data_IF_457425444486
#
_entry.id   IF_457425444486
#
_cell.length_a   1.000
_cell.length_b   1.000
_cell.length_c   1.000
_cell.angle_alpha   90.00
_cell.angle_beta   90.00
_cell.angle_gamma   90.00
#
_symmetry.space_group_name_H-M   'P 1'
#
loop_
_entity.id
_entity.type
_entity.pdbx_description
1 polymer ?
#
# COMPACT_ATOMS: atom_id res chain seq x y z
N UNK A 1 -15.45 -0.64 -8.35
CA UNK A 1 -16.11 0.67 -9.00
C UNK A 1 -14.63 1.32 -9.82
N UNK A 2 -14.38 1.15 -11.00
CA UNK A 2 -13.59 1.61 -12.06
C UNK A 2 -13.28 3.09 -12.81
N UNK A 3 -12.12 3.16 -13.12
CA UNK A 3 -11.94 4.49 -12.77
C UNK A 3 -12.10 4.92 -14.62
N UNK A 4 -12.94 5.89 -15.03
CA UNK A 4 -13.55 6.34 -16.03
C UNK A 4 -12.40 6.98 -17.34
N UNK A 5 -11.34 7.63 -16.48
CA UNK A 5 -10.32 8.11 -17.69
C UNK A 5 -9.22 8.34 -17.05
N UNK A 6 -8.52 7.97 -17.47
CA UNK A 6 -6.70 7.80 -16.99
C UNK A 6 -6.31 8.90 -16.12
N UNK A 7 -7.02 10.02 -16.13
CA UNK A 7 -6.58 11.44 -14.65
C UNK A 7 -6.81 10.44 -13.53
N UNK A 8 -8.36 9.95 -13.47
CA UNK A 8 -9.33 9.21 -12.33
C UNK A 8 -8.20 8.22 -11.69
N UNK A 9 -7.71 7.18 -12.80
CA UNK A 9 -6.84 5.77 -12.15
C UNK A 9 -5.18 6.56 -11.52
N UNK A 10 -4.36 7.20 -12.08
CA UNK A 10 -3.23 7.97 -11.74
C UNK A 10 -3.22 8.69 -10.56
N UNK A 11 -4.66 9.63 -10.69
CA UNK A 11 -4.56 10.23 -9.35
C UNK A 11 -5.12 9.46 -8.02
N UNK A 12 -5.95 8.47 -8.63
CA UNK A 12 -6.54 7.68 -7.14
C UNK A 12 -4.72 6.46 -6.89
N UNK A 13 -4.03 6.54 -7.62
CA UNK A 13 -2.62 6.14 -7.56
C UNK A 13 -1.61 6.57 -6.75
N UNK A 14 -1.61 8.00 -7.33
CA UNK A 14 -1.03 8.96 -6.30
C UNK A 14 -1.39 9.42 -4.78
N UNK A 15 -2.76 9.53 -4.98
CA UNK A 15 -3.61 9.51 -3.58
C UNK A 15 -3.50 8.30 -2.59
N UNK A 16 -3.31 7.11 -3.10
CA UNK A 16 -2.95 5.96 -2.31
C UNK A 16 -1.40 6.37 -1.63
N UNK A 17 -0.66 6.68 -1.97
CA UNK A 17 0.62 6.84 -0.61
C UNK A 17 0.58 7.88 -0.12
N UNK A 18 -0.70 9.34 0.13
CA UNK A 18 -0.79 10.03 1.18
C UNK A 18 -1.89 9.08 2.28
N UNK A 19 -2.54 8.60 1.49
CA UNK A 19 -3.51 7.62 2.13
C UNK A 19 -3.00 6.55 3.42
N UNK A 20 -2.20 6.15 2.80
CA UNK A 20 -1.50 4.79 3.49
C UNK A 20 -0.47 5.25 4.23
N UNK A 21 0.12 6.60 3.72
CA UNK A 21 1.09 7.20 4.54
C UNK A 21 0.70 7.93 6.04
N UNK A 22 -0.68 8.49 5.64
CA UNK A 22 -1.59 8.54 6.92
C UNK A 22 -1.76 7.67 7.99
N UNK A 23 -2.29 6.66 7.27
CA UNK A 23 -2.51 5.50 8.12
C UNK A 23 -1.19 4.72 9.16
N UNK A 24 -0.23 4.46 8.40
CA UNK A 24 0.81 4.80 8.94
C UNK A 24 1.27 5.44 10.07
N UNK A 25 1.10 6.69 9.89
CA UNK A 25 1.09 7.34 11.43
C UNK A 25 0.06 7.34 12.20
N UNK A 26 -0.99 6.53 11.79
CA UNK A 26 -2.14 6.65 13.04
C UNK A 26 -2.48 5.52 13.31
N UNK A 27 -1.44 4.30 13.07
CA UNK A 27 -1.55 2.77 14.02
C UNK A 27 -0.77 2.88 15.11
N UNK A 28 -1.42 1.86 16.01
CA UNK A 28 -0.71 1.49 17.44
C UNK A 28 -0.38 0.52 16.97
N UNK A 29 0.02 -0.36 15.74
CA UNK A 29 0.40 -1.58 15.74
C UNK A 29 2.25 -0.96 15.28
N UNK A 30 2.88 -1.89 15.63
CA UNK A 30 3.89 -1.61 15.02
C UNK A 30 4.39 -2.53 13.59
N UNK A 31 3.77 -3.47 13.16
CA UNK A 31 3.85 -5.03 12.03
C UNK A 31 2.86 -3.68 11.41
N UNK A 32 2.11 -2.99 11.48
CA UNK A 32 1.02 -2.66 10.36
C UNK A 32 1.74 -1.06 10.28
N UNK A 33 2.61 -0.62 10.91
CA UNK A 33 3.17 0.64 10.34
C UNK A 33 4.14 0.49 9.81
N UNK A 34 5.16 -1.00 10.03
CA UNK A 34 6.43 -0.93 9.10
C UNK A 34 5.76 -1.42 8.06
N UNK A 35 4.37 -2.72 7.88
CA UNK A 35 3.94 -2.89 6.28
C UNK A 35 3.53 -1.53 5.20
N UNK A 36 3.12 -0.40 5.95
CA UNK A 36 2.60 0.70 5.65
C UNK A 36 3.68 1.83 5.50
N UNK A 37 4.76 1.89 6.21
CA UNK A 37 6.02 2.22 5.44
C UNK A 37 6.49 1.87 4.42
N UNK A 38 6.73 0.67 3.89
CA UNK A 38 7.51 -0.05 3.09
C UNK A 38 6.26 0.34 1.49
N UNK A 39 5.42 0.45 1.95
CA UNK A 39 4.55 0.79 0.62
C UNK A 39 4.26 2.48 0.25
N UNK A 40 4.45 3.09 1.37
CA UNK A 40 4.47 4.63 0.95
C UNK A 40 5.84 5.11 0.44
N UNK A 41 6.62 4.30 0.77
CA UNK A 41 8.19 4.83 -0.04
C UNK A 41 8.50 4.05 -1.21
N UNK A 42 7.63 2.69 -1.52
CA UNK A 42 7.81 2.14 -2.82
C UNK A 42 7.12 2.24 -4.05
N UNK A 43 5.46 2.67 -3.39
CA UNK A 43 4.92 3.24 -4.82
C UNK A 43 5.02 4.42 -5.62
N UNK A 44 5.26 5.24 -4.93
CA UNK A 44 5.59 6.70 -5.52
C UNK A 44 6.90 6.41 -6.89
N UNK A 45 7.61 5.46 -6.75
CA UNK A 45 8.57 5.57 -7.89
C UNK A 45 7.87 4.80 -9.11
N UNK A 46 6.82 3.59 -8.48
CA UNK A 46 6.22 2.34 -9.39
C UNK A 46 4.91 3.47 -9.91
N UNK A 47 4.41 4.46 -9.63
CA UNK A 47 3.21 5.35 -10.10
C UNK A 47 4.26 6.24 -10.83
N UNK A 48 5.39 6.64 -10.95
CA UNK A 48 5.84 7.80 -11.35
C UNK A 48 6.39 7.18 -12.82
N UNK A 49 7.19 5.77 -12.68
CA UNK A 49 7.97 5.03 -13.76
C UNK A 49 6.14 5.03 -14.65
N UNK A 50 5.10 4.63 -13.99
CA UNK A 50 3.92 4.37 -14.99
C UNK A 50 3.69 5.41 -16.29
N UNK A 51 3.25 6.66 -15.41
CA UNK A 51 3.07 7.96 -15.48
C UNK A 51 3.63 8.81 -16.70
N UNK A 52 4.82 8.56 -16.25
CA UNK A 52 6.35 8.71 -17.29
C UNK A 52 5.96 8.26 -18.62
N UNK A 53 5.63 6.97 -18.49
CA UNK A 53 5.63 6.15 -19.83
C UNK A 53 4.61 5.90 -20.51
N UNK A 54 3.60 6.39 -19.52
CA UNK A 54 2.63 6.70 -20.38
C UNK A 54 2.21 7.91 -21.32
N UNK A 55 2.97 8.61 -20.36
CA UNK A 55 3.16 10.17 -21.40
C UNK A 55 3.91 10.08 -22.33
N UNK A 56 5.02 9.24 -22.19
CA UNK A 56 6.37 9.18 -23.94
C UNK A 56 5.49 8.63 -24.91
N UNK A 57 4.91 7.61 -24.30
CA UNK A 57 3.72 6.42 -25.05
C UNK A 57 2.85 7.29 -26.05
N UNK A 58 1.99 7.93 -25.30
CA UNK A 58 1.06 8.09 -25.69
C UNK A 58 1.15 9.64 -26.45
N UNK A 59 2.36 10.21 -26.16
CA UNK A 59 2.31 11.96 -26.38
C UNK A 59 2.06 12.82 -26.17
N UNK A 60 1.22 12.54 -24.53
CA UNK A 60 0.40 13.26 -24.35
C UNK A 60 0.80 13.95 -22.96
N UNK A 61 0.68 15.04 -22.02
CA UNK A 61 0.55 14.99 -20.54
C UNK A 61 -0.69 15.18 -19.90
N UNK A 62 -0.89 14.24 -18.78
CA UNK A 62 -2.21 13.80 -18.25
C UNK A 62 -2.12 15.40 -17.05
N UNK A 63 -3.23 15.97 -17.25
CA UNK A 63 -3.18 17.39 -16.00
C UNK A 63 -4.72 17.29 -15.47
N UNK A 64 -5.43 16.66 -15.64
CA UNK A 64 -6.56 16.57 -14.44
C UNK A 64 -6.62 15.18 -13.48
N UNK A 65 -5.26 15.19 -12.91
CA UNK A 65 -5.50 14.01 -11.85
C UNK A 65 -6.65 14.44 -10.44
N UNK A 66 -7.17 13.04 -10.41
CA UNK A 66 -8.80 13.50 -9.77
C UNK A 66 -8.51 11.84 -9.21
N UNK A 67 -8.36 11.84 -7.81
CA UNK A 67 -9.14 11.03 -6.94
C UNK A 67 -10.56 9.88 -6.50
N UNK A 68 -10.87 9.07 -6.91
CA UNK A 68 -12.08 8.57 -7.18
C UNK A 68 -12.36 7.67 -5.86
N UNK A 69 -11.36 7.14 -4.82
CA UNK A 69 -11.64 6.42 -3.28
C UNK A 69 -11.11 7.80 -2.15
N UNK A 70 -12.49 7.58 -1.97
CA UNK A 70 -12.48 7.92 -0.30
C UNK A 70 -11.47 7.05 1.10
N UNK A 71 -10.08 6.94 1.48
CA UNK A 71 -9.25 6.27 2.21
C UNK A 71 -9.86 6.33 3.94
N UNK A 72 -10.82 7.28 3.93
CA UNK A 72 -11.23 7.69 5.36
C UNK A 72 -12.52 7.00 5.52
N UNK A 73 -12.97 6.10 4.48
CA UNK A 73 -13.92 5.24 4.36
C UNK A 73 -13.64 3.66 4.95
N UNK A 74 -12.10 3.89 4.42
CA UNK A 74 -11.74 2.28 5.13
C UNK A 74 -10.59 2.15 5.73
N UNK A 75 -10.51 0.93 6.52
CA UNK A 75 -8.98 0.40 7.06
C UNK A 75 -8.04 0.43 5.92
N UNK A 76 -6.66 0.15 6.69
CA UNK A 76 -5.46 0.37 5.85
C UNK A 76 -5.80 -0.84 4.72
N UNK A 77 -6.27 -2.15 5.36
CA UNK A 77 -6.41 -3.30 4.24
C UNK A 77 -7.40 -3.46 3.59
N UNK A 78 -8.42 -2.44 3.65
CA UNK A 78 -9.99 -2.38 3.11
C UNK A 78 -9.66 -1.46 2.24
N UNK A 79 -8.92 -0.30 2.27
CA UNK A 79 -8.47 0.58 1.23
C UNK A 79 -7.85 0.01 0.01
N UNK A 80 -6.99 -0.82 0.78
CA UNK A 80 -5.47 -1.21 -0.84
C UNK A 80 -6.46 -2.55 -1.42
N UNK A 81 -7.88 -3.00 -0.67
CA UNK A 81 -8.61 -4.11 -1.43
C UNK A 81 -9.23 -3.47 -2.66
N UNK A 82 -9.92 -2.05 -1.68
CA UNK A 82 -10.56 -1.08 -2.88
C UNK A 82 -9.89 -0.72 -4.00
N UNK A 83 -8.91 -0.38 -3.28
CA UNK A 83 -7.70 -0.10 -5.02
C UNK A 83 -7.39 -0.90 -5.37
N UNK A 84 -6.81 -1.97 -5.38
CA UNK A 84 -6.94 -3.12 -6.04
C UNK A 84 -8.05 -3.68 -7.04
N UNK A 85 -9.10 -3.63 -6.58
CA UNK A 85 -10.29 -3.64 -7.55
C UNK A 85 -10.36 -2.90 -8.68
N UNK A 86 -10.08 -1.71 -7.96
CA UNK A 86 -10.09 -0.52 -9.02
C UNK A 86 -9.03 0.04 -10.23
N UNK A 87 -7.73 -0.73 -9.92
CA UNK A 87 -6.81 -0.81 -10.85
C UNK A 87 -7.23 -1.69 -12.41
N UNK A 88 -7.80 -3.39 -11.10
CA UNK A 88 -8.05 -4.63 -12.28
C UNK A 88 -9.06 -4.29 -13.54
N UNK A 89 -10.19 -3.41 -13.00
CA UNK A 89 -11.42 -2.97 -13.42
C UNK A 89 -10.94 -1.53 -14.97
N UNK A 90 -10.47 -1.50 -14.46
CA UNK A 90 -9.21 -0.15 -15.06
C UNK A 90 -8.29 -0.42 -15.88
N UNK A 91 -7.88 -1.38 -16.31
CA UNK A 91 -6.79 -1.74 -17.55
C UNK A 91 -7.15 -1.54 -18.33
N UNK A 92 -8.32 -1.64 -18.97
CA UNK A 92 -8.69 -1.31 -19.85
C UNK A 92 -8.46 0.17 -20.53
N UNK A 93 -8.05 1.16 -19.61
CA UNK A 93 -7.14 2.53 -19.80
C UNK A 93 -5.77 2.20 -20.41
N UNK A 94 -5.23 1.14 -20.09
CA UNK A 94 -4.09 1.24 -20.98
C UNK A 94 -3.68 0.29 -22.15
N UNK A 95 -3.36 0.80 -23.15
CA UNK A 95 -3.00 -0.37 -24.55
C UNK A 95 -1.34 -0.22 -24.55
N UNK A 96 -0.69 -1.51 -24.63
CA UNK A 96 0.80 -1.88 -25.12
C UNK A 96 1.28 -2.81 -23.36
N UNK A 97 2.17 -3.53 -23.85
CA UNK A 97 2.44 -4.35 -22.57
C UNK A 97 3.44 -3.55 -21.37
N UNK A 98 3.79 -2.84 -22.18
CA UNK A 98 4.84 -2.02 -21.27
C UNK A 98 4.47 -1.37 -20.15
N UNK A 99 3.14 -0.79 -20.48
CA UNK A 99 2.14 -0.63 -19.67
C UNK A 99 1.61 -0.77 -18.66
N UNK A 100 1.32 -1.98 -19.40
CA UNK A 100 0.10 -2.78 -18.01
C UNK A 100 1.19 -3.47 -17.28
N UNK A 101 2.77 -3.59 -17.81
CA UNK A 101 3.46 -4.01 -16.86
C UNK A 101 3.96 -3.23 -15.83
N UNK A 102 4.22 -1.88 -16.25
CA UNK A 102 4.50 -1.24 -14.88
C UNK A 102 2.96 -0.78 -13.95
N UNK A 103 2.11 -1.18 -14.27
CA UNK A 103 0.74 -0.98 -13.81
C UNK A 103 0.65 -2.48 -12.91
N UNK A 104 1.56 -3.46 -13.39
CA UNK A 104 1.55 -5.04 -12.71
C UNK A 104 2.64 -4.35 -11.48
N UNK A 105 3.81 -3.42 -11.70
CA UNK A 105 4.23 -3.56 -10.79
C UNK A 105 3.64 -3.08 -9.51
N UNK A 106 2.64 -1.85 -10.18
CA UNK A 106 2.03 -1.08 -8.55
C UNK A 106 1.31 -2.12 -7.66
N UNK A 107 0.58 -3.25 -8.71
CA UNK A 107 -0.50 -4.30 -8.25
C UNK A 107 0.49 -5.38 -7.38
N UNK A 108 1.65 -5.49 -7.26
CA UNK A 108 2.61 -6.48 -7.03
C UNK A 108 3.16 -5.70 -5.51
N UNK A 109 2.96 -4.43 -5.32
CA UNK A 109 3.33 -3.70 -4.01
C UNK A 109 2.12 -3.56 -3.51
N UNK A 110 1.06 -3.32 -4.55
CA UNK A 110 -0.58 -3.61 -3.03
C UNK A 110 -0.60 -5.13 -2.88
N UNK A 111 -0.46 -5.89 -3.32
CA UNK A 111 -0.42 -7.31 -3.08
C UNK A 111 0.44 -7.71 -1.69
N UNK A 112 1.74 -7.65 -2.30
CA UNK A 112 2.67 -7.49 -0.85
C UNK A 112 2.34 -7.30 0.20
N UNK A 113 2.16 -5.44 0.39
CA UNK A 113 1.39 -4.73 1.68
C UNK A 113 -0.03 -5.44 2.25
N UNK A 114 -1.25 -6.08 1.26
CA UNK A 114 -2.27 -6.33 1.84
C UNK A 114 -1.70 -8.17 2.55
N UNK A 115 -0.81 -8.86 1.72
CA UNK A 115 -0.20 -9.97 2.78
C UNK A 115 0.15 -9.75 4.05
N UNK A 116 1.11 -8.71 3.67
CA UNK A 116 1.57 -8.51 5.52
C UNK A 116 0.61 -8.15 6.31
N UNK A 117 0.09 -6.80 6.09
CA UNK A 117 -1.05 -7.16 6.84
C UNK A 117 -2.38 -7.74 7.38
N UNK A 118 -2.58 -9.05 6.82
CA UNK A 118 -3.36 -9.92 6.54
C UNK A 118 -2.78 -10.98 7.46
N UNK A 119 -1.49 -11.71 6.99
CA UNK A 119 -0.93 -12.22 7.65
C UNK A 119 0.22 -12.22 8.16
N UNK A 120 1.03 -11.29 8.52
CA UNK A 120 2.19 -10.92 9.46
C UNK A 120 1.95 -10.21 10.21
N UNK A 121 0.85 -10.69 10.87
CA UNK A 121 0.27 -9.85 12.23
C UNK A 121 0.93 -10.54 13.35
N UNK A 122 1.48 -9.20 14.45
CA UNK A 122 2.14 -9.53 15.73
C UNK A 122 1.29 -10.24 16.15
N UNK A 123 1.61 -11.49 16.95
CA UNK A 123 1.09 -12.47 17.54
C UNK A 123 1.19 -11.45 18.97
N UNK A 124 1.85 -10.45 19.35
CA UNK A 124 1.96 -9.70 20.59
C UNK A 124 0.98 -8.36 19.86
N UNK A 125 -0.17 -8.68 19.90
CA UNK A 125 -1.29 -7.24 19.65
C UNK A 125 -1.46 -6.92 20.64
N UNK A 126 -1.23 -6.60 22.07
CA UNK A 126 -1.42 -6.09 23.19
C UNK A 126 -0.54 -5.59 24.33
N UNK A 127 -0.36 -4.57 24.86
CA UNK A 127 0.53 -4.10 25.28
C UNK A 127 0.61 -5.19 26.63
N UNK A 128 -0.29 -6.06 27.05
CA UNK A 128 -0.27 -6.77 28.07
C UNK A 128 0.53 -8.13 27.74
N UNK A 129 0.58 -8.63 26.44
CA UNK A 129 1.19 -9.73 25.51
C UNK A 129 2.77 -9.46 25.32
N UNK A 130 2.71 -7.79 25.33
CA UNK A 130 4.09 -7.38 24.81
C UNK A 130 4.96 -7.87 26.58
N UNK A 131 4.40 -7.21 26.94
CA UNK A 131 4.77 -7.47 28.93
C UNK A 131 5.41 -8.70 29.03
N UNK A 132 4.35 -9.58 29.17
CA UNK A 132 4.72 -11.31 29.05
C UNK A 132 5.48 -12.05 28.40
N UNK A 133 5.66 -11.42 27.06
CA UNK A 133 7.13 -12.09 26.26
C UNK A 133 8.32 -11.23 26.31
N UNK A 134 8.44 -10.42 27.20
CA UNK A 134 9.92 -9.38 28.03
C UNK A 134 9.99 -10.58 29.28
N UNK A 135 8.74 -10.33 29.90
CA UNK A 135 9.09 -10.90 31.28
C UNK A 135 9.53 -12.08 30.92
N UNK A 136 9.37 -13.44 29.92
CA UNK A 136 10.00 -14.60 29.63
C UNK A 136 11.21 -14.24 29.45
N UNK A 137 11.73 -13.35 28.08
CA UNK A 137 13.24 -13.18 27.75
C UNK A 137 13.98 -13.00 29.16
N UNK A 138 13.64 -12.27 29.94
CA UNK A 138 14.16 -11.60 30.97
C UNK A 138 14.56 -12.84 32.18
N UNK A 139 13.55 -13.83 31.85
CA UNK A 139 13.71 -15.14 33.17
C UNK A 139 14.50 -15.85 32.35
N UNK A 140 14.77 -15.93 31.00
CA UNK A 140 15.43 -16.78 30.38
C UNK A 140 16.99 -16.60 30.68
N UNK A 141 17.26 -15.26 30.68
CA UNK A 141 18.93 -14.52 30.76
C UNK A 141 18.97 -14.75 32.06
N UNK A 142 18.07 -14.50 33.17
CA UNK A 142 18.59 -14.83 34.79
C UNK A 142 18.68 -15.99 34.76
N UNK A 143 17.74 -16.97 33.85
CA UNK A 143 18.22 -18.82 34.40
C UNK A 143 19.60 -19.07 33.90
N UNK A 144 20.57 -18.06 33.02
CA UNK A 144 21.71 -18.77 32.23
C UNK A 144 22.83 -18.37 32.61
N UNK A 145 22.35 -16.75 33.92
CA UNK A 145 23.45 -16.12 34.75
C UNK A 145 24.10 -17.41 35.52
N UNK A 146 22.82 -18.26 35.95
CA UNK A 146 23.45 -19.15 37.04
C UNK A 146 24.25 -19.93 37.00
#
# INVERSE_FOLDING_TARGET
>A
MKANNIGELFGTLQQSVVAEWRKHLQTGKYSKHMALDEFYKDMPEAVDDLIEAYQGHNSVKVEDYKNIIDATEYDALGYLEALHDMIYESKYLLEGSELLSLLDECLSIIDSTMYKLRELKEDITSLTSLKSYIKEQLVEESELDV
#
